data_IF_087830722885
#
_entry.id   IF_087830722885
#
_cell.length_a   1.000
_cell.length_b   1.000
_cell.length_c   1.000
_cell.angle_alpha   90.00
_cell.angle_beta   90.00
_cell.angle_gamma   90.00
#
_symmetry.space_group_name_H-M   'P 1'
#
loop_
_entity.id
_entity.type
_entity.pdbx_description
1 polymer ?
#
# COMPACT_ATOMS: atom_id res chain seq x y z
N UNK A 1 0.06 -7.35 -28.46
CA UNK A 1 0.24 -8.69 -27.98
C UNK A 1 0.97 -8.46 -26.79
N UNK A 2 1.20 -8.65 -25.35
CA UNK A 2 2.22 -8.76 -24.12
C UNK A 2 2.66 -10.22 -23.79
N UNK A 3 3.78 -10.56 -24.01
CA UNK A 3 4.35 -12.48 -23.55
C UNK A 3 4.30 -12.40 -22.17
N UNK A 4 3.86 -12.98 -21.56
CA UNK A 4 4.16 -13.29 -19.66
C UNK A 4 4.85 -14.59 -19.82
N UNK A 5 5.72 -14.86 -18.85
CA UNK A 5 6.42 -15.87 -18.08
C UNK A 5 5.89 -16.16 -16.88
N UNK A 6 5.17 -17.01 -16.89
CA UNK A 6 5.35 -17.73 -15.33
C UNK A 6 5.80 -19.29 -15.07
N UNK A 7 6.31 -19.57 -13.75
CA UNK A 7 6.52 -20.47 -13.53
C UNK A 7 6.08 -21.35 -12.69
N UNK A 8 5.54 -22.45 -12.91
CA UNK A 8 4.14 -23.23 -12.42
C UNK A 8 5.08 -24.64 -12.21
N UNK A 9 4.11 -25.28 -11.42
CA UNK A 9 4.84 -26.69 -10.40
C UNK A 9 3.99 -27.55 -11.73
N UNK A 10 4.73 -28.71 -12.20
CA UNK A 10 4.35 -29.69 -12.74
C UNK A 10 3.05 -30.12 -12.88
N UNK A 11 2.68 -30.40 -11.67
CA UNK A 11 0.85 -30.63 -11.42
C UNK A 11 -0.05 -29.71 -11.74
N UNK A 12 0.03 -28.69 -11.60
CA UNK A 12 -0.38 -27.25 -11.64
C UNK A 12 -0.53 -27.47 -13.03
N UNK A 13 0.67 -27.20 -13.78
CA UNK A 13 0.45 -27.35 -15.22
C UNK A 13 -0.09 -28.17 -15.63
N UNK A 14 0.01 -29.95 -15.27
CA UNK A 14 -0.72 -30.98 -16.01
C UNK A 14 -2.26 -30.64 -15.76
N UNK A 15 -2.69 -30.32 -14.66
CA UNK A 15 -4.05 -30.32 -14.33
C UNK A 15 -4.78 -29.35 -15.27
N UNK A 16 -4.32 -28.06 -14.98
CA UNK A 16 -4.17 -27.16 -15.93
C UNK A 16 -4.67 -27.06 -17.49
N UNK A 17 -3.98 -27.93 -17.99
CA UNK A 17 -3.62 -28.38 -19.17
C UNK A 17 -5.01 -29.40 -19.57
N UNK A 18 -5.30 -30.42 -19.00
CA UNK A 18 -6.18 -31.27 -18.70
C UNK A 18 -7.68 -30.60 -18.95
N UNK A 19 -7.63 -29.78 -17.90
CA UNK A 19 -9.19 -28.51 -17.79
C UNK A 19 -9.39 -27.90 -19.00
N UNK A 20 -8.05 -27.16 -19.58
CA UNK A 20 -8.41 -26.66 -20.91
C UNK A 20 -8.80 -27.16 -22.07
N UNK A 21 -8.45 -28.71 -22.10
CA UNK A 21 -8.61 -29.47 -23.21
C UNK A 21 -9.89 -30.19 -23.14
N UNK A 22 -10.81 -30.44 -21.32
CA UNK A 22 -12.38 -30.97 -21.44
C UNK A 22 -13.28 -29.82 -21.90
N UNK A 23 -12.89 -28.17 -21.75
CA UNK A 23 -13.53 -26.84 -21.63
C UNK A 23 -13.54 -26.90 -23.40
N UNK A 24 -12.23 -27.36 -24.11
CA UNK A 24 -12.01 -27.25 -25.71
C UNK A 24 -11.42 -26.06 -26.10
N UNK A 25 -10.71 -25.39 -24.72
CA UNK A 25 -10.13 -24.08 -24.76
C UNK A 25 -8.61 -23.87 -24.48
N UNK A 26 -7.33 -23.49 -24.72
CA UNK A 26 -6.35 -23.64 -24.56
C UNK A 26 -6.03 -22.45 -23.27
N UNK A 27 -4.76 -23.13 -22.36
CA UNK A 27 -4.68 -22.88 -21.18
C UNK A 27 -4.15 -21.13 -21.02
N UNK A 28 -3.90 -20.88 -22.06
CA UNK A 28 -3.62 -19.18 -21.93
C UNK A 28 -5.18 -17.77 -22.17
N UNK A 29 -5.89 -19.22 -23.15
CA UNK A 29 -7.05 -18.38 -22.88
C UNK A 29 -7.78 -18.36 -21.67
N UNK A 30 -7.68 -19.63 -21.51
CA UNK A 30 -8.40 -20.16 -19.87
C UNK A 30 -7.94 -18.19 -18.92
N UNK A 31 -6.15 -18.29 -18.68
CA UNK A 31 -5.53 -17.54 -17.97
C UNK A 31 -5.92 -16.09 -18.34
N UNK A 32 -6.33 -15.78 -19.54
CA UNK A 32 -6.96 -14.73 -19.83
C UNK A 32 -8.03 -14.70 -19.43
N UNK A 33 -8.96 -15.47 -19.55
CA UNK A 33 -10.61 -15.19 -19.07
C UNK A 33 -10.72 -14.58 -17.61
N UNK A 34 -9.94 -15.75 -16.86
CA UNK A 34 -9.31 -15.23 -15.57
C UNK A 34 -8.92 -14.25 -15.10
N UNK A 35 -7.95 -14.03 -15.78
CA UNK A 35 -7.27 -12.92 -15.45
C UNK A 35 -8.40 -11.28 -15.07
N UNK A 36 -9.25 -11.00 -15.95
CA UNK A 36 -10.07 -10.14 -16.47
C UNK A 36 -11.60 -10.46 -15.85
N UNK A 37 -11.92 -11.54 -14.98
CA UNK A 37 -12.92 -11.83 -14.62
C UNK A 37 -12.39 -11.05 -12.79
N UNK A 38 -10.92 -11.30 -12.96
CA UNK A 38 -10.44 -10.88 -11.30
C UNK A 38 -9.95 -9.26 -11.29
N UNK A 39 -10.03 -9.09 -12.31
CA UNK A 39 -9.98 -7.32 -12.68
C UNK A 39 -11.79 -6.32 -12.22
N UNK A 40 -12.61 -7.11 -13.14
CA UNK A 40 -13.73 -6.95 -13.25
C UNK A 40 -14.33 -6.92 -11.72
N UNK A 41 -14.08 -8.08 -10.85
CA UNK A 41 -14.55 -8.19 -9.99
C UNK A 41 -14.19 -6.84 -8.49
N UNK A 42 -15.24 -6.40 -8.02
CA UNK A 42 -15.65 -5.29 -7.28
C UNK A 42 -14.34 -5.52 -6.20
N UNK A 43 -13.28 -5.29 -5.65
CA UNK A 43 -12.41 -5.21 -4.86
C UNK A 43 -13.23 -5.11 -3.26
N UNK A 44 -13.57 -6.11 -2.92
CA UNK A 44 -14.67 -6.51 -1.90
C UNK A 44 -13.50 -6.40 -0.37
N UNK A 45 -12.76 -4.82 -0.21
CA UNK A 45 -12.14 -4.39 0.19
C UNK A 45 -13.34 -3.63 1.56
N UNK A 46 -14.50 -4.32 1.68
CA UNK A 46 -15.51 -3.89 2.10
C UNK A 46 -15.03 -4.04 3.98
N UNK A 47 -14.06 -2.64 4.22
CA UNK A 47 -13.39 -2.85 5.01
C UNK A 47 -12.97 -1.07 5.50
N UNK A 48 -12.98 -0.25 4.41
CA UNK A 48 -12.84 0.94 4.52
C UNK A 48 -14.08 1.65 4.66
N UNK A 49 -14.62 1.73 5.81
CA UNK A 49 -15.81 2.71 6.20
C UNK A 49 -15.29 3.64 5.62
N UNK A 50 -16.32 4.22 4.79
CA UNK A 50 -16.10 5.52 4.23
C UNK A 50 -16.23 6.69 5.74
N UNK A 51 -15.28 7.03 6.35
CA UNK A 51 -15.45 8.00 7.59
C UNK A 51 -15.66 9.18 6.64
N UNK A 52 -16.38 9.94 6.82
CA UNK A 52 -16.57 11.46 6.09
C UNK A 52 -15.46 12.01 6.61
N UNK A 53 -14.03 12.22 6.14
CA UNK A 53 -13.39 13.45 6.08
C UNK A 53 -13.80 14.78 5.50
N UNK A 54 -14.10 15.43 6.68
CA UNK A 54 -14.10 17.20 6.25
C UNK A 54 -13.21 17.79 5.67
N UNK A 55 -11.96 16.87 5.93
CA UNK A 55 -10.71 17.41 5.07
C UNK A 55 -10.68 17.52 3.30
N UNK A 56 -11.18 18.66 2.77
CA UNK A 56 -10.96 18.61 1.05
C UNK A 56 -9.35 19.20 1.07
N UNK A 57 -8.46 18.07 0.86
CA UNK A 57 -7.48 18.28 0.21
C UNK A 57 -7.11 19.05 -0.94
N UNK A 58 -7.00 20.08 -0.63
CA UNK A 58 -6.65 21.03 -2.22
C UNK A 58 -6.19 20.12 -3.00
N UNK A 59 -6.79 20.45 -4.37
CA UNK A 59 -6.44 19.12 -5.25
C UNK A 59 -4.80 19.57 -6.10
N UNK A 60 -4.30 18.18 -5.97
CA UNK A 60 -2.36 18.23 -5.90
C UNK A 60 -2.22 19.16 -7.04
N UNK A 61 -2.90 19.98 -8.07
CA UNK A 61 -2.82 20.34 -9.33
C UNK A 61 -2.76 21.64 -9.00
N UNK A 62 -2.99 22.82 -7.52
CA UNK A 62 -2.60 23.76 -6.90
C UNK A 62 -1.05 23.69 -6.82
N UNK A 63 -0.54 22.55 -6.49
CA UNK A 63 0.33 22.59 -5.71
C UNK A 63 1.28 21.27 -6.28
N UNK A 64 2.33 21.71 -7.43
CA UNK A 64 2.62 20.49 -7.77
C UNK A 64 3.29 19.08 -7.03
N UNK A 65 3.87 18.49 -7.17
CA UNK A 65 4.30 17.35 -6.06
C UNK A 65 5.83 18.28 -5.87
N UNK A 66 6.37 17.87 -4.47
CA UNK A 66 6.79 19.23 -3.68
C UNK A 66 8.43 18.98 -4.40
N UNK A 67 8.31 20.16 -5.24
CA UNK A 67 9.58 19.95 -6.13
C UNK A 67 10.82 20.89 -5.36
N UNK A 68 11.26 19.80 -4.50
CA UNK A 68 12.76 20.47 -3.72
C UNK A 68 13.58 20.95 -4.28
N UNK A 69 13.42 22.24 -5.02
CA UNK A 69 14.51 22.54 -5.49
C UNK A 69 16.11 22.50 -5.74
N UNK A 70 16.48 21.61 -6.42
CA UNK A 70 17.49 21.40 -7.08
C UNK A 70 18.35 22.18 -5.72
N UNK A 71 19.54 22.03 -4.94
CA UNK A 71 20.32 22.63 -4.76
C UNK A 71 21.07 23.50 -5.31
N UNK A 72 20.80 25.02 -5.42
CA UNK A 72 21.70 25.86 -6.32
C UNK A 72 23.41 25.04 -6.67
N UNK A 73 23.81 25.54 -8.12
CA UNK A 73 25.10 24.65 -8.18
C UNK A 73 26.21 25.16 -7.01
N UNK A 74 25.86 26.26 -6.66
CA UNK A 74 26.98 27.03 -5.59
C UNK A 74 26.14 27.12 -4.27
N UNK A 75 25.63 26.18 -3.66
CA UNK A 75 24.99 25.67 -2.32
C UNK A 75 26.53 25.09 -1.30
N UNK A 76 26.54 26.05 -0.31
CA UNK A 76 27.14 25.70 0.47
C UNK A 76 27.22 24.04 1.04
N UNK A 77 28.24 23.47 0.80
CA UNK A 77 28.33 22.32 1.10
C UNK A 77 28.32 21.48 2.85
N UNK A 78 26.58 20.55 2.66
CA UNK A 78 26.15 20.13 3.73
C UNK A 78 27.69 20.11 5.07
N UNK A 79 27.50 20.69 6.22
CA UNK A 79 28.71 20.43 7.05
C UNK A 79 28.55 19.41 8.18
N UNK A 80 28.96 18.52 7.80
CA UNK A 80 29.11 16.93 8.60
C UNK A 80 28.95 17.80 10.36
N UNK A 81 28.03 17.30 10.88
CA UNK A 81 27.79 17.68 12.24
C UNK A 81 27.44 19.05 12.49
N UNK A 82 26.63 19.60 11.61
CA UNK A 82 25.72 20.74 12.45
C UNK A 82 24.46 20.76 13.00
N UNK A 83 24.00 19.59 13.06
CA UNK A 83 22.91 19.16 13.71
C UNK A 83 23.38 18.15 15.07
N UNK A 84 24.58 18.20 15.53
CA UNK A 84 25.39 17.36 16.63
C UNK A 84 25.18 18.40 17.87
N UNK A 85 24.45 17.45 18.41
CA UNK A 85 23.93 17.95 19.71
C UNK A 85 21.93 18.77 19.85
N UNK A 86 21.81 18.80 18.61
CA UNK A 86 20.29 19.15 18.39
C UNK A 86 19.49 18.20 18.33
N UNK A 87 19.98 17.12 17.72
CA UNK A 87 19.36 15.67 17.65
C UNK A 87 18.84 15.36 18.87
N UNK A 88 17.80 15.48 19.60
CA UNK A 88 17.34 14.32 20.82
C UNK A 88 16.18 13.72 20.65
N UNK A 89 16.34 12.37 21.32
CA UNK A 89 14.96 11.40 21.00
C UNK A 89 14.34 11.66 22.18
N UNK A 90 12.72 12.09 22.06
CA UNK A 90 12.25 12.23 23.01
C UNK A 90 11.88 11.13 24.65
N UNK A 91 11.63 11.17 25.48
CA UNK A 91 12.18 10.31 26.63
C UNK A 91 11.16 8.96 26.14
N UNK A 92 9.87 9.84 26.15
CA UNK A 92 8.62 8.83 25.46
C UNK A 92 8.58 8.02 24.17
N UNK A 93 9.67 7.96 23.37
CA UNK A 93 10.35 7.45 22.19
C UNK A 93 9.59 5.93 21.61
N UNK A 94 9.34 5.54 23.34
CA UNK A 94 10.30 3.57 22.93
C UNK A 94 8.16 3.44 23.38
N UNK A 95 7.52 4.99 24.07
CA UNK A 95 6.33 4.31 24.56
C UNK A 95 5.47 4.22 23.36
N UNK A 96 4.25 3.55 23.66
CA UNK A 96 3.24 3.97 22.71
C UNK A 96 2.17 4.64 23.73
N UNK A 97 1.27 5.94 23.04
CA UNK A 97 0.57 6.33 23.80
C UNK A 97 -0.57 5.48 24.45
N UNK A 98 -1.74 5.87 24.75
CA UNK A 98 -2.75 4.96 25.94
C UNK A 98 -3.60 4.60 24.64
N UNK A 99 -4.04 3.71 24.44
CA UNK A 99 -4.95 2.52 23.48
C UNK A 99 -4.55 2.51 22.12
N UNK A 100 -3.69 3.05 21.79
CA UNK A 100 -2.66 3.16 20.56
C UNK A 100 -2.56 1.72 20.00
N UNK A 101 -2.18 0.59 20.75
CA UNK A 101 -2.35 -0.76 20.36
C UNK A 101 -3.40 -1.70 20.31
N UNK A 102 -4.57 -1.24 21.50
CA UNK A 102 -5.83 -1.92 21.58
C UNK A 102 -6.43 -1.34 20.36
N UNK A 103 -6.43 -0.13 20.03
CA UNK A 103 -7.13 0.46 19.01
C UNK A 103 -6.42 -0.47 17.25
N UNK A 104 -5.14 -0.16 17.13
CA UNK A 104 -4.35 -1.17 16.36
C UNK A 104 -5.12 -2.72 16.35
N UNK A 105 -4.99 -3.56 17.22
CA UNK A 105 -5.72 -4.84 17.52
C UNK A 105 -7.23 -4.85 17.65
N UNK A 106 -8.03 -4.00 17.30
CA UNK A 106 -9.16 -4.27 17.41
C UNK A 106 -9.74 -4.58 18.19
N UNK A 107 -9.31 -4.14 19.75
CA UNK A 107 -9.69 -4.34 20.91
C UNK A 107 -10.39 -3.12 21.35
N UNK A 108 -12.20 -3.15 22.02
CA UNK A 108 -12.69 -2.10 22.21
C UNK A 108 -12.89 -2.04 23.27
N UNK A 109 -11.76 -1.02 23.63
CA UNK A 109 -11.88 -0.68 24.78
C UNK A 109 -11.65 0.69 25.28
N UNK A 110 -12.27 1.30 25.94
CA UNK A 110 -12.41 2.88 26.52
C UNK A 110 -11.40 3.70 25.97
N UNK A 111 -10.15 2.89 25.94
CA UNK A 111 -8.59 4.12 26.04
C UNK A 111 -8.94 3.88 24.35
N UNK A 112 -8.87 2.90 23.35
CA UNK A 112 -8.80 2.88 22.00
C UNK A 112 -10.07 3.45 21.01
N UNK A 113 -11.00 4.00 22.08
CA UNK A 113 -11.96 4.49 21.29
C UNK A 113 -12.05 6.30 21.81
N UNK A 114 -11.16 6.46 22.81
CA UNK A 114 -10.64 8.11 23.27
C UNK A 114 -9.02 8.66 22.48
N UNK A 115 -8.39 7.18 22.04
CA UNK A 115 -6.93 7.72 21.18
C UNK A 115 -7.23 8.00 19.76
N UNK A 116 -8.81 8.03 18.99
CA UNK A 116 -9.08 8.64 17.83
C UNK A 116 -10.34 9.86 17.57
N UNK A 117 -10.10 9.84 19.13
CA UNK A 117 -11.23 11.36 18.97
C UNK A 117 -10.43 12.70 19.39
#
# INVERSE_FOLDING_TARGET
MKNVTIALDDETHRRARIRAAELGTSLSALVKDYLRQLADAPSSQAGVREMPMPFTAAPAYAAGPPIAKPASRNAKPRQPGALRGKIRVADDFDEWPEGFLDALYGEDTEAAHNWYK
#
